data_IF_791778659315
#
_entry.id   IF_791778659315
#
_cell.length_a   1.000
_cell.length_b   1.000
_cell.length_c   1.000
_cell.angle_alpha   90.00
_cell.angle_beta   90.00
_cell.angle_gamma   90.00
#
_symmetry.space_group_name_H-M   'P 1'
#
loop_
_entity.id
_entity.type
_entity.pdbx_description
1 polymer ?
#
# COMPACT_ATOMS: atom_id res chain seq x y z
N UNK A 1 20.10 -2.77 -25.73
CA UNK A 1 19.81 -2.35 -27.39
C UNK A 1 18.50 -3.76 -27.62
N UNK A 2 17.46 -3.16 -27.87
CA UNK A 2 16.17 -3.96 -27.96
C UNK A 2 15.54 -4.65 -29.29
N UNK A 3 16.68 -4.90 -30.14
CA UNK A 3 16.81 -5.32 -31.38
C UNK A 3 16.57 -6.94 -31.50
N UNK A 4 16.03 -7.72 -31.35
CA UNK A 4 15.99 -8.70 -31.92
C UNK A 4 15.38 -9.51 -33.52
N UNK A 5 15.99 -10.48 -33.84
CA UNK A 5 15.69 -11.49 -35.08
C UNK A 5 14.31 -11.99 -35.25
N UNK A 6 13.38 -11.04 -35.89
CA UNK A 6 12.22 -11.89 -35.71
C UNK A 6 12.10 -13.41 -36.93
N UNK A 7 12.66 -13.43 -38.23
CA UNK A 7 12.89 -14.27 -39.16
C UNK A 7 14.52 -14.30 -39.91
N UNK A 8 14.98 -15.26 -39.40
CA UNK A 8 15.63 -16.02 -39.38
C UNK A 8 16.31 -15.61 -40.98
N UNK A 9 17.37 -15.51 -41.93
CA UNK A 9 17.45 -15.65 -42.93
C UNK A 9 17.43 -16.48 -43.61
N UNK A 10 17.03 -17.32 -45.38
CA UNK A 10 16.87 -17.97 -45.70
C UNK A 10 17.45 -18.35 -47.37
N UNK A 11 17.66 -18.89 -47.91
CA UNK A 11 18.00 -19.29 -49.12
C UNK A 11 17.38 -17.54 -50.41
N UNK A 12 16.07 -17.93 -50.44
CA UNK A 12 15.05 -17.46 -51.02
C UNK A 12 15.12 -15.91 -50.30
N UNK A 13 15.28 -15.48 -48.80
CA UNK A 13 14.45 -14.75 -47.96
C UNK A 13 15.46 -14.08 -47.18
N UNK A 14 15.80 -12.57 -46.86
CA UNK A 14 15.99 -11.93 -46.04
C UNK A 14 15.50 -12.18 -44.91
N UNK A 15 16.73 -12.21 -44.20
CA UNK A 15 16.43 -11.91 -42.38
C UNK A 15 15.62 -10.58 -42.24
N UNK A 16 14.65 -10.89 -40.85
CA UNK A 16 13.72 -9.55 -40.56
C UNK A 16 14.38 -9.12 -39.07
N UNK A 17 14.57 -8.04 -38.71
CA UNK A 17 14.91 -7.45 -37.77
C UNK A 17 13.45 -7.20 -36.67
N UNK A 18 13.10 -6.99 -35.68
CA UNK A 18 12.27 -6.27 -34.95
C UNK A 18 12.84 -5.75 -33.88
N UNK A 19 11.99 -5.51 -32.75
CA UNK A 19 11.92 -4.75 -31.29
C UNK A 19 11.68 -6.33 -30.49
N UNK A 20 12.09 -6.06 -29.46
CA UNK A 20 12.24 -7.25 -28.28
C UNK A 20 10.70 -6.20 -27.41
N UNK A 21 10.51 -7.41 -26.50
CA UNK A 21 9.31 -7.58 -25.58
C UNK A 21 9.55 -6.01 -24.89
N UNK A 22 8.57 -5.10 -24.89
CA UNK A 22 8.98 -3.90 -24.28
C UNK A 22 9.20 -3.00 -24.63
N UNK A 23 9.94 -2.95 -26.29
CA UNK A 23 10.28 -1.89 -27.58
C UNK A 23 9.23 -1.13 -28.52
N UNK A 24 9.01 -0.18 -28.73
CA UNK A 24 8.42 0.62 -30.05
C UNK A 24 9.51 0.36 -30.51
N UNK A 25 9.66 0.12 -32.13
CA UNK A 25 10.34 1.32 -33.21
C UNK A 25 10.16 2.37 -33.33
N UNK A 26 11.60 3.29 -33.28
CA UNK A 26 11.17 4.53 -33.95
C UNK A 26 11.95 5.12 -35.03
N UNK A 27 12.35 3.55 -35.92
CA UNK A 27 12.94 4.08 -37.62
C UNK A 27 13.01 2.59 -38.01
N UNK A 28 11.78 2.67 -39.00
CA UNK A 28 11.55 1.87 -39.78
C UNK A 28 12.28 1.68 -41.14
N UNK A 29 13.21 0.71 -41.33
CA UNK A 29 13.49 0.31 -43.07
C UNK A 29 13.39 -1.01 -43.79
N UNK A 30 12.37 -0.67 -44.20
CA UNK A 30 11.83 -2.02 -45.13
C UNK A 30 10.44 -2.49 -44.14
N UNK A 31 10.85 -3.92 -44.14
CA UNK A 31 10.24 -4.41 -43.60
C UNK A 31 11.06 -4.91 -42.14
N UNK A 32 11.87 -3.99 -41.47
CA UNK A 32 12.54 -4.23 -40.66
C UNK A 32 12.67 -3.21 -39.88
N UNK A 33 12.85 -2.90 -38.69
CA UNK A 33 13.39 -1.90 -37.11
C UNK A 33 14.69 -1.84 -37.41
N UNK A 34 14.96 -0.62 -37.77
CA UNK A 34 16.53 0.09 -37.16
C UNK A 34 17.13 0.92 -35.99
N UNK A 35 16.19 1.18 -35.45
CA UNK A 35 16.06 1.49 -34.45
C UNK A 35 14.89 1.61 -32.90
N UNK A 36 15.36 0.45 -32.10
CA UNK A 36 13.93 0.08 -30.81
C UNK A 36 14.33 1.03 -29.68
N UNK A 37 13.14 1.89 -29.11
CA UNK A 37 13.40 2.57 -27.91
C UNK A 37 12.20 1.34 -27.14
N UNK A 38 13.01 1.58 -25.67
CA UNK A 38 11.47 1.06 -24.42
C UNK A 38 10.43 2.30 -24.70
N UNK A 39 9.46 1.48 -24.71
CA UNK A 39 7.95 1.52 -24.09
C UNK A 39 8.02 2.79 -22.95
N UNK A 40 7.15 3.35 -23.23
CA UNK A 40 6.96 4.92 -21.76
C UNK A 40 6.68 3.90 -20.73
N UNK A 41 7.00 4.12 -19.66
CA UNK A 41 6.33 4.06 -18.04
C UNK A 41 5.47 4.93 -17.85
N UNK A 42 3.94 4.40 -17.09
CA UNK A 42 3.42 5.52 -17.15
C UNK A 42 3.72 6.23 -15.65
N UNK A 43 3.82 7.05 -15.33
CA UNK A 43 3.96 7.62 -13.35
C UNK A 43 3.06 7.40 -12.46
N UNK A 44 3.36 7.50 -11.49
CA UNK A 44 2.43 7.72 -10.13
C UNK A 44 1.45 8.68 -10.65
N UNK A 45 0.36 7.74 -9.89
CA UNK A 45 -0.61 8.74 -10.48
C UNK A 45 -1.70 8.52 -11.71
N UNK A 46 -0.87 7.35 -12.40
CA UNK A 46 -1.28 7.05 -13.31
C UNK A 46 -1.29 4.98 -13.54
N UNK A 47 -2.45 4.82 -14.55
CA UNK A 47 -2.54 3.58 -15.28
C UNK A 47 -2.32 3.19 -16.24
N UNK A 48 -1.69 1.42 -17.20
CA UNK A 48 -1.35 1.28 -18.36
C UNK A 48 -3.20 0.78 -18.97
N UNK A 49 -3.45 2.35 -19.31
CA UNK A 49 -4.38 2.02 -20.32
C UNK A 49 -4.85 1.50 -21.61
N UNK A 50 -3.62 1.03 -22.49
CA UNK A 50 -3.81 0.20 -23.06
C UNK A 50 -1.88 -0.17 -23.15
N UNK A 51 -1.20 -1.14 -23.30
CA UNK A 51 0.18 -1.98 -23.36
C UNK A 51 0.62 -1.85 -24.78
N UNK A 52 2.04 -1.24 -25.01
CA UNK A 52 2.95 -0.61 -26.27
C UNK A 52 2.64 -2.28 -27.12
N UNK A 53 2.99 -2.28 -27.74
CA UNK A 53 3.28 -3.17 -29.03
C UNK A 53 4.53 -2.48 -29.92
N UNK A 54 5.43 -2.93 -30.90
CA UNK A 54 6.30 -2.94 -31.59
C UNK A 54 6.24 -1.24 -32.52
N UNK A 55 5.04 -1.34 -32.52
CA UNK A 55 4.66 0.18 -33.43
C UNK A 55 4.02 1.14 -32.81
N UNK A 56 3.01 0.68 -31.14
CA UNK A 56 2.65 1.59 -30.30
C UNK A 56 3.06 1.83 -29.28
N UNK A 57 3.10 3.26 -29.11
CA UNK A 57 3.81 2.98 -27.64
C UNK A 57 2.79 2.79 -26.36
N UNK A 58 3.28 2.45 -24.84
CA UNK A 58 2.15 2.37 -24.19
C UNK A 58 1.73 3.88 -23.80
N UNK A 59 -0.26 3.50 -23.37
CA UNK A 59 -0.55 4.54 -23.38
C UNK A 59 -0.98 4.17 -21.78
N UNK A 60 -0.72 5.38 -21.09
CA UNK A 60 -1.19 5.95 -19.77
C UNK A 60 -2.65 6.83 -19.44
N UNK A 61 -3.39 6.38 -18.49
CA UNK A 61 -4.42 7.18 -18.32
C UNK A 61 -4.27 7.44 -16.63
N UNK A 62 -4.63 8.72 -16.02
CA UNK A 62 -5.16 8.99 -15.17
C UNK A 62 -5.60 8.33 -13.87
N UNK A 63 -5.21 8.27 -12.71
CA UNK A 63 -6.36 7.25 -11.65
C UNK A 63 -7.82 8.30 -11.66
N UNK A 64 -8.74 7.37 -11.69
CA UNK A 64 -9.57 8.26 -11.53
C UNK A 64 -10.25 8.62 -9.53
N UNK A 65 -11.25 9.19 -9.26
CA UNK A 65 -11.07 9.70 -8.38
C UNK A 65 -11.55 8.75 -7.22
N UNK A 66 -10.83 8.87 -6.10
CA UNK A 66 -11.18 7.46 -4.80
C UNK A 66 -10.05 6.18 -5.25
N UNK A 67 -9.27 5.62 -6.32
CA UNK A 67 -8.01 5.52 -6.78
C UNK A 67 -6.71 5.99 -7.03
N UNK A 68 -5.66 5.21 -6.26
CA UNK A 68 -3.73 5.47 -6.57
C UNK A 68 -3.22 4.28 -7.15
N UNK A 69 -2.04 5.07 -7.56
CA UNK A 69 -1.06 4.07 -8.60
C UNK A 69 0.00 4.44 -8.01
N UNK A 70 0.91 4.02 -7.21
CA UNK A 70 1.95 4.52 -6.12
C UNK A 70 3.25 4.55 -7.72
N UNK A 71 3.36 3.57 -8.74
CA UNK A 71 4.16 3.54 -9.39
C UNK A 71 4.24 3.19 -10.97
N UNK A 72 2.89 3.70 -11.76
CA UNK A 72 2.27 3.78 -12.69
C UNK A 72 2.28 2.23 -13.18
N UNK A 73 2.52 1.47 -12.99
CA UNK A 73 2.78 -0.45 -13.69
C UNK A 73 1.53 -1.15 -13.80
N UNK A 74 0.54 -0.71 -12.94
CA UNK A 74 -0.80 -1.15 -13.16
C UNK A 74 -1.66 -0.80 -13.77
N UNK A 75 -1.88 -1.95 -14.35
CA UNK A 75 -3.61 -2.25 -15.60
C UNK A 75 -4.96 -1.22 -14.67
N UNK A 76 -4.69 -1.40 -13.37
CA UNK A 76 -6.21 -0.76 -12.72
C UNK A 76 -5.18 -0.38 -11.76
N UNK A 77 -5.72 1.37 -11.65
CA UNK A 77 -6.22 1.96 -9.96
C UNK A 77 -6.12 1.11 -8.49
N UNK A 78 -5.62 1.23 -7.95
CA UNK A 78 -6.01 0.24 -6.63
C UNK A 78 -7.13 1.76 -5.55
N UNK A 79 -7.98 1.28 -5.17
CA UNK A 79 -9.16 2.16 -4.61
C UNK A 79 -8.20 2.72 -3.19
N UNK A 80 -8.63 3.80 -2.77
CA UNK A 80 -8.36 4.42 -1.34
C UNK A 80 -8.55 3.74 0.06
N UNK A 81 -7.63 3.44 1.03
CA UNK A 81 -8.36 2.61 2.05
C UNK A 81 -9.25 4.01 2.56
N UNK A 82 -10.51 3.13 2.88
CA UNK A 82 -11.49 3.77 3.70
C UNK A 82 -10.87 3.72 5.21
N UNK A 83 -10.73 4.57 5.72
CA UNK A 83 -10.77 4.97 7.28
C UNK A 83 -12.46 4.79 8.02
N UNK A 84 -12.86 3.78 7.88
CA UNK A 84 -14.49 3.60 8.55
C UNK A 84 -14.79 3.19 9.94
N UNK A 85 -12.93 2.31 10.83
CA UNK A 85 -13.43 1.89 11.78
C UNK A 85 -14.33 2.62 12.60
N UNK A 86 -14.37 2.07 13.66
CA UNK A 86 -14.95 2.72 15.64
C UNK A 86 -13.95 3.89 15.56
N UNK A 87 -12.92 3.40 15.14
CA UNK A 87 -11.79 4.77 16.25
C UNK A 87 -10.89 4.61 15.03
N UNK A 88 -11.21 4.98 13.74
CA UNK A 88 -9.94 5.39 12.66
C UNK A 88 -10.78 7.09 12.21
N UNK A 89 -9.74 7.93 11.95
CA UNK A 89 -9.71 9.01 11.63
C UNK A 89 -8.68 8.81 10.36
N UNK A 90 -9.14 9.58 9.00
CA UNK A 90 -8.63 9.98 7.98
C UNK A 90 -7.24 11.05 8.01
N UNK A 91 -5.93 11.25 8.33
CA UNK A 91 -5.59 12.05 8.84
C UNK A 91 -4.58 12.41 7.53
N UNK A 92 -4.27 11.69 6.59
CA UNK A 92 -3.82 12.57 5.27
C UNK A 92 -4.88 11.85 3.95
N UNK A 93 -5.62 12.73 3.00
CA UNK A 93 -6.22 12.12 2.22
C UNK A 93 -5.49 11.70 1.08
N UNK A 94 -6.18 10.82 0.51
CA UNK A 94 -5.73 9.72 -0.57
C UNK A 94 -5.29 10.79 -1.54
N UNK A 95 -4.38 10.37 -2.55
CA UNK A 95 -3.76 11.22 -3.94
C UNK A 95 -4.17 10.31 -5.06
N UNK A 96 -4.16 10.84 -6.34
CA UNK A 96 -3.83 9.88 -7.15
C UNK A 96 -2.53 8.92 -7.14
N UNK A 97 -1.47 9.36 -6.78
CA UNK A 97 -0.15 8.25 -6.56
C UNK A 97 0.01 7.75 -5.17
N UNK A 98 -0.81 8.41 -4.14
CA UNK A 98 -0.78 7.56 -2.95
C UNK A 98 -1.80 7.47 -1.95
N UNK A 99 -1.79 6.53 -1.23
CA UNK A 99 -3.25 5.71 -0.81
C UNK A 99 -3.73 6.64 1.07
N UNK A 100 -4.53 6.82 1.34
CA UNK A 100 -5.47 7.67 2.38
C UNK A 100 -4.49 6.94 3.93
N UNK A 101 -4.46 8.01 4.03
CA UNK A 101 -4.01 7.03 5.86
C UNK A 101 -4.39 7.23 6.54
N UNK A 102 -4.73 6.45 7.62
CA UNK A 102 -5.50 6.14 8.39
C UNK A 102 -4.62 5.94 9.95
N UNK A 103 -5.51 6.68 11.18
CA UNK A 103 -4.62 6.75 12.67
C UNK A 103 -5.57 6.47 13.62
N UNK A 104 -5.67 6.13 14.70
CA UNK A 104 -6.45 6.02 16.07
C UNK A 104 -6.72 7.11 16.14
N UNK A 105 -8.46 7.56 16.75
CA UNK A 105 -8.74 8.35 17.45
C UNK A 105 -8.30 8.42 18.38
N UNK A 106 -8.10 9.86 19.15
CA UNK A 106 -6.97 9.86 20.48
C UNK A 106 -8.30 9.83 21.74
N UNK A 107 -9.40 9.58 21.15
CA UNK A 107 -10.51 8.85 22.25
C UNK A 107 -10.39 7.86 22.57
N UNK A 108 -9.92 6.75 21.68
CA UNK A 108 -9.29 5.29 22.05
C UNK A 108 -8.41 5.31 22.96
N UNK A 109 -7.08 5.78 22.93
CA UNK A 109 -5.94 6.11 23.51
C UNK A 109 -6.66 6.61 24.89
N UNK A 110 -7.31 7.72 25.06
CA UNK A 110 -8.01 7.90 26.42
C UNK A 110 -8.59 7.07 27.20
N UNK A 111 -9.79 6.38 26.46
CA UNK A 111 -10.28 5.05 26.75
C UNK A 111 -9.38 3.99 27.77
N UNK A 112 -8.31 3.51 26.59
CA UNK A 112 -7.37 2.49 27.41
C UNK A 112 -6.54 2.94 28.11
N UNK A 113 -6.18 4.75 28.49
CA UNK A 113 -5.56 4.80 29.69
C UNK A 113 -6.81 4.80 31.12
N UNK A 114 -8.05 5.41 30.97
CA UNK A 114 -8.52 5.33 32.15
C UNK A 114 -9.09 4.54 32.07
N UNK A 115 -9.47 2.91 31.21
CA UNK A 115 -9.59 1.44 31.71
C UNK A 115 -8.52 1.12 32.73
N UNK A 116 -7.10 1.39 32.59
CA UNK A 116 -6.06 0.99 32.62
C UNK A 116 -5.37 1.51 34.26
N UNK A 117 -6.00 3.02 34.16
CA UNK A 117 -5.85 3.21 35.82
C UNK A 117 -7.32 2.76 36.75
N UNK A 118 -8.20 3.03 36.08
CA UNK A 118 -9.19 1.85 36.77
C UNK A 118 -9.29 0.81 37.30
N UNK A 119 -8.33 -0.15 36.66
CA UNK A 119 -8.13 -1.38 37.17
C UNK A 119 -6.95 -1.13 38.22
N UNK A 120 -5.89 -0.44 38.43
CA UNK A 120 -5.11 -0.17 38.93
C UNK A 120 -5.31 0.86 40.15
N UNK A 121 -6.62 1.09 40.32
CA UNK A 121 -7.69 1.70 41.24
C UNK A 121 -7.90 0.69 42.18
N UNK A 122 -8.56 0.09 41.21
CA UNK A 122 -9.41 -1.12 41.98
C UNK A 122 -8.29 -2.20 42.92
N UNK A 123 -7.56 -2.66 41.89
CA UNK A 123 -6.61 -3.35 43.16
C UNK A 123 -5.90 -2.96 43.86
N UNK A 124 -5.59 -1.84 43.92
CA UNK A 124 -5.37 -1.10 45.64
C UNK A 124 -6.13 -0.53 46.26
N UNK A 125 -7.51 -0.45 45.62
CA UNK A 125 -8.75 -0.64 47.10
C UNK A 125 -8.59 -1.97 47.54
N UNK A 126 -8.58 -3.09 46.49
CA UNK A 126 -8.73 -4.14 46.88
C UNK A 126 -7.66 -4.91 48.12
N UNK A 127 -6.80 -4.32 47.65
CA UNK A 127 -5.26 -5.18 48.32
C UNK A 127 -5.08 -3.90 49.81
N UNK A 128 -5.37 -2.82 49.54
CA UNK A 128 -6.01 -1.96 51.50
C UNK A 128 -6.81 -2.67 51.68
N UNK A 129 -8.54 -3.20 51.08
CA UNK A 129 -8.91 -3.61 52.38
C UNK A 129 -8.90 -5.18 52.57
N UNK A 130 -8.15 -5.95 51.86
CA UNK A 130 -7.50 -7.32 52.34
C UNK A 130 -6.57 -6.98 53.06
N UNK A 131 -5.58 -6.13 53.50
CA UNK A 131 -4.49 -5.51 54.71
C UNK A 131 -4.87 -4.84 55.35
N UNK A 132 -6.16 -3.88 55.59
CA UNK A 132 -7.10 -3.78 56.41
C UNK A 132 -7.97 -5.33 57.60
N UNK A 133 -8.47 -6.09 56.38
CA UNK A 133 -9.18 -6.77 56.93
C UNK A 133 -8.30 -7.81 57.97
N UNK A 134 -7.12 -8.09 57.12
CA UNK A 134 -6.19 -8.78 57.93
C UNK A 134 -6.06 -8.52 59.01
N UNK A 135 -5.53 -6.89 59.69
CA UNK A 135 -4.95 -6.72 60.50
C UNK A 135 -6.15 -6.46 61.82
N UNK A 136 -7.42 -6.41 61.38
CA UNK A 136 -9.11 -6.35 61.92
C UNK A 136 -8.86 -7.98 62.40
N UNK A 137 -8.56 -8.99 61.39
CA UNK A 137 -8.87 -10.55 62.27
C UNK A 137 -7.52 -10.45 63.08
N UNK A 138 -6.49 -10.09 63.26
CA UNK A 138 -5.44 -10.30 63.70
C UNK A 138 -5.15 -9.55 65.38
N UNK A 139 -6.17 -8.58 65.41
CA UNK A 139 -6.44 -7.17 66.45
C UNK A 139 -7.65 -7.87 67.12
N UNK A 140 -7.97 -9.28 67.34
CA UNK A 140 -9.53 -9.68 68.18
C UNK A 140 -8.97 -10.86 68.36
N UNK A 141 -7.79 -11.21 68.71
CA UNK A 141 -6.91 -12.36 69.69
C UNK A 141 -6.35 -11.98 70.58
N UNK A 142 -6.41 -11.36 71.54
CA UNK A 142 -4.90 -11.20 72.49
C UNK A 142 -5.44 -10.20 73.92
N UNK A 143 -6.71 -10.12 74.73
CA UNK A 143 -6.25 -10.35 75.83
C UNK A 143 -7.56 -10.77 76.86
N UNK A 144 -7.21 -11.56 77.93
CA UNK A 144 -7.91 -12.44 78.48
C UNK A 144 -7.53 -13.53 79.30
N UNK A 145 -6.10 -12.79 80.06
CA UNK A 145 -5.64 -13.94 81.74
C UNK A 145 -6.15 -13.51 83.26
#
# INVERSE_FOLDING_TARGET
MGLETRRKCFSTNNTVCGCDQGHICVTEEGDNCAKCRPHRVCGPGQRVQERGTERRDTECADCPPGTFSPGGTLAQCQPWTQCSGWFQMETEPGTQSTDATCSSSWGFYLLCVFSVFSVIVVALVLVLWITVKSRRSCGGRGHGH
#
